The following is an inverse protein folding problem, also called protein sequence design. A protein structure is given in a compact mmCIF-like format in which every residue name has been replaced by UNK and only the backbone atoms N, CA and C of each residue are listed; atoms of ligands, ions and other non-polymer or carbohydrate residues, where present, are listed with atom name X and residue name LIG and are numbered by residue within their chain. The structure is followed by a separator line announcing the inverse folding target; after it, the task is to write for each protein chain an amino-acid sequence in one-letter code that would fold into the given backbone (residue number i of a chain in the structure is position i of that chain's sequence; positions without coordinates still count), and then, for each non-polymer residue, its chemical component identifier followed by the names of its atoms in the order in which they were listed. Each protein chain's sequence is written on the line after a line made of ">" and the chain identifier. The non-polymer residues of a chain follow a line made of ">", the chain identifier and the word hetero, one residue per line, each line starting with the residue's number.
data_IF_084241713700
#
_entry.id   IF_084241713700
#
_cell.length_a   1.000
_cell.length_b   1.000
_cell.length_c   1.000
_cell.angle_alpha   90.00
_cell.angle_beta   90.00
_cell.angle_gamma   90.00
#
_symmetry.space_group_name_H-M   'P 1'
#
loop_
_entity.id
_entity.type
_entity.pdbx_description
1 polymer ?
#
# COMPACT_ATOMS: atom_id res chain seq x y z
N UNK A 1 41.30 -15.66 0.64
CA UNK A 1 40.22 -15.75 1.04
C UNK A 1 39.26 -15.50 1.78
N UNK A 2 38.69 -14.30 1.43
CA UNK A 2 37.75 -13.38 2.36
C UNK A 2 37.30 -12.47 1.20
N UNK A 3 36.80 -12.43 0.53
CA UNK A 3 35.66 -11.98 -0.68
C UNK A 3 34.62 -12.47 -0.82
N UNK A 4 33.66 -12.92 0.26
CA UNK A 4 32.43 -13.63 0.21
C UNK A 4 31.01 -12.79 1.04
N UNK A 5 31.72 -11.88 1.89
CA UNK A 5 30.43 -10.89 3.46
C UNK A 5 29.99 -9.98 2.84
N UNK A 6 29.82 -9.37 1.73
CA UNK A 6 29.62 -8.50 0.92
C UNK A 6 28.16 -8.09 0.19
N UNK A 7 27.48 -9.79 -0.22
CA UNK A 7 26.69 -9.71 -1.03
C UNK A 7 25.29 -10.00 -0.43
N UNK A 8 25.40 -10.45 0.46
CA UNK A 8 23.66 -11.14 1.27
C UNK A 8 22.93 -10.35 1.79
N UNK A 9 23.29 -8.84 1.58
CA UNK A 9 22.14 -7.79 1.60
C UNK A 9 21.06 -7.16 0.83
N UNK A 10 21.72 -7.25 -0.42
CA UNK A 10 20.97 -6.92 -1.71
C UNK A 10 19.65 -8.31 -2.51
N UNK A 11 19.46 -9.21 -1.61
CA UNK A 11 18.30 -9.99 -1.81
C UNK A 11 17.12 -9.99 -0.53
N UNK A 12 17.12 -9.16 -0.01
CA UNK A 12 15.70 -8.26 0.77
C UNK A 12 14.74 -8.26 0.49
N UNK A 13 13.77 -8.93 0.29
CA UNK A 13 12.21 -8.46 -0.38
C UNK A 13 11.89 -7.43 0.36
N UNK A 14 10.86 -6.33 -0.34
CA UNK A 14 10.32 -5.38 0.43
C UNK A 14 9.87 -5.82 1.35
N UNK A 15 9.05 -5.10 2.38
CA UNK A 15 7.95 -5.96 3.10
C UNK A 15 6.73 -5.52 2.30
N UNK A 16 6.09 -6.61 2.09
CA UNK A 16 4.40 -6.99 1.21
C UNK A 16 3.32 -8.03 1.65
N UNK A 17 2.19 -7.49 1.16
CA UNK A 17 1.06 -8.43 2.13
C UNK A 17 0.36 -8.59 0.64
N UNK A 18 0.79 -8.84 -0.60
CA UNK A 18 -0.01 -9.37 -1.80
C UNK A 18 -1.19 -9.72 -1.75
N UNK A 19 -1.73 -10.88 -0.80
CA UNK A 19 -2.84 -11.58 -0.95
C UNK A 19 -3.77 -10.59 0.30
N UNK A 20 -3.28 -9.99 1.19
CA UNK A 20 -4.02 -8.70 1.83
C UNK A 20 -4.64 -8.07 0.61
N UNK A 21 -3.66 -7.29 -0.59
CA UNK A 21 -4.05 -6.56 -1.20
C UNK A 21 -4.95 -7.23 -2.16
N UNK A 22 -4.85 -8.11 -2.51
CA UNK A 22 -5.93 -8.74 -3.61
C UNK A 22 -7.29 -9.05 -3.02
N UNK A 23 -7.51 -9.81 -1.64
CA UNK A 23 -8.77 -9.65 -0.48
C UNK A 23 -9.52 -8.40 -0.82
N UNK A 24 -8.60 -6.81 -0.21
CA UNK A 24 -9.11 -6.06 0.24
C UNK A 24 -9.64 -5.08 -1.29
N UNK A 25 -8.88 -5.29 -2.46
CA UNK A 25 -9.39 -4.95 -3.47
C UNK A 25 -10.69 -6.07 -4.20
N UNK A 26 -10.66 -6.94 -4.26
CA UNK A 26 -11.56 -7.91 -4.47
C UNK A 26 -12.88 -7.98 -3.48
N UNK A 27 -13.04 -7.67 -2.75
CA UNK A 27 -13.90 -7.39 -1.31
C UNK A 27 -14.61 -6.09 -1.30
N UNK A 28 -13.59 -4.25 -1.49
CA UNK A 28 -14.29 -3.51 -1.77
C UNK A 28 -15.11 -3.70 -2.76
N UNK A 29 -15.00 -4.06 -4.25
CA UNK A 29 -15.91 -4.22 -4.77
C UNK A 29 -17.18 -4.66 -4.94
N UNK A 30 -17.09 -5.95 -4.16
CA UNK A 30 -18.10 -6.67 -3.28
C UNK A 30 -19.11 -5.61 -2.51
N UNK A 31 -18.21 -5.18 -1.76
CA UNK A 31 -18.95 -4.17 -0.28
C UNK A 31 -18.51 -2.94 -0.41
N UNK A 32 -18.95 -1.92 -1.61
CA UNK A 32 -18.21 -0.77 -1.40
C UNK A 32 -18.77 0.24 -0.46
N UNK A 33 -19.95 -0.28 0.01
CA UNK A 33 -20.51 0.58 1.39
C UNK A 33 -18.97 0.85 2.45
N UNK A 34 -18.21 -0.28 2.19
CA UNK A 34 -17.15 -0.22 3.25
C UNK A 34 -15.84 0.84 2.70
N UNK A 35 -15.94 1.21 1.58
CA UNK A 35 -14.63 1.99 0.91
C UNK A 35 -14.40 3.00 1.98
N UNK A 36 -15.00 3.90 2.11
CA UNK A 36 -15.09 4.92 2.91
C UNK A 36 -14.19 4.58 4.53
N UNK A 37 -14.67 3.68 5.33
CA UNK A 37 -13.90 3.26 6.60
C UNK A 37 -12.67 2.43 6.16
N UNK A 38 -12.29 1.83 5.46
CA UNK A 38 -11.03 0.87 4.30
C UNK A 38 -10.44 2.54 4.29
N UNK A 39 -10.85 3.63 3.28
CA UNK A 39 -10.28 4.23 2.93
C UNK A 39 -9.05 5.46 4.38
N UNK A 40 -9.54 5.46 5.98
CA UNK A 40 -9.29 6.00 6.75
C UNK A 40 -8.00 5.26 7.09
N UNK A 41 -7.79 4.24 6.80
CA UNK A 41 -6.85 3.05 7.16
C UNK A 41 -5.55 3.06 6.48
N UNK A 42 -6.03 2.75 4.91
CA UNK A 42 -5.13 2.58 3.94
C UNK A 42 -5.25 3.66 2.77
N UNK A 43 -3.80 4.01 2.00
CA UNK A 43 -3.67 5.29 1.05
C UNK A 43 -3.63 4.32 0.11
N UNK A 44 -3.61 5.07 -1.46
CA UNK A 44 -3.05 4.27 -2.35
C UNK A 44 -1.39 3.98 -3.17
N UNK A 45 -0.86 4.68 -2.23
CA UNK A 45 0.61 4.99 -2.00
C UNK A 45 0.95 3.52 -0.84
N UNK A 46 0.07 3.04 -0.48
CA UNK A 46 0.65 2.08 0.60
C UNK A 46 0.25 0.66 -0.18
N UNK A 47 -0.13 0.67 -1.01
CA UNK A 47 -0.18 -0.61 -2.17
C UNK A 47 1.01 -1.03 -2.33
N UNK A 48 1.95 -2.31 -2.43
CA UNK A 48 3.17 -2.80 -2.99
C UNK A 48 3.04 -2.82 -4.38
N UNK A 49 1.96 -3.53 -5.01
CA UNK A 49 1.89 -3.40 -6.83
C UNK A 49 1.34 -1.59 -7.19
N UNK A 50 1.70 -1.44 -8.26
CA UNK A 50 1.62 -0.02 -8.56
C UNK A 50 -0.15 -0.27 -9.28
N UNK A 51 -0.58 -1.66 -9.76
CA UNK A 51 -1.87 -1.80 -10.44
C UNK A 51 -2.55 -2.19 -9.49
N UNK A 52 -2.21 -2.30 -8.59
CA UNK A 52 -3.39 -1.99 -7.15
C UNK A 52 -3.17 -0.95 -6.27
N UNK A 53 -2.45 0.03 -6.12
CA UNK A 53 -2.58 1.17 -6.32
C UNK A 53 -3.74 2.36 -6.90
N UNK A 54 -3.34 1.76 -8.18
CA UNK A 54 -4.54 2.29 -9.00
C UNK A 54 -5.82 2.06 -8.96
N UNK A 55 -6.28 0.57 -9.01
CA UNK A 55 -7.23 -0.22 -8.80
C UNK A 55 -7.55 0.72 -7.79
N UNK A 56 -7.42 0.90 -6.33
CA UNK A 56 -7.90 1.52 -5.53
C UNK A 56 -8.34 2.93 -5.12
N UNK A 57 -7.43 3.61 -5.72
CA UNK A 57 -7.48 4.93 -6.37
C UNK A 57 -8.59 4.80 -7.13
N UNK A 58 -8.89 4.29 -8.25
CA UNK A 58 -10.03 4.24 -9.48
C UNK A 58 -11.54 4.31 -7.89
N UNK A 59 -11.36 2.96 -7.13
CA UNK A 59 -12.29 2.63 -6.38
C UNK A 59 -12.82 3.54 -5.47
N UNK A 60 -11.62 4.54 -5.08
CA UNK A 60 -12.12 5.37 -3.83
C UNK A 60 -12.53 6.83 -4.78
N UNK A 61 -12.41 7.23 -6.00
CA UNK A 61 -12.77 8.21 -6.81
C UNK A 61 -14.15 8.20 -7.10
N UNK A 62 -14.75 6.56 -7.59
CA UNK A 62 -16.05 6.10 -7.87
C UNK A 62 -17.27 6.54 -6.59
N UNK A 63 -16.14 6.25 -5.73
CA UNK A 63 -16.96 6.04 -4.15
C UNK A 63 -17.46 7.54 -3.56
N UNK A 64 -16.67 8.36 -3.94
CA UNK A 64 -16.80 9.55 -3.61
C UNK A 64 -17.30 10.52 -4.56
N UNK A 65 -17.16 9.94 -5.92
CA UNK A 65 -18.59 10.23 -6.72
C UNK A 65 -19.86 10.19 -6.93
N UNK A 66 -19.96 8.90 -6.04
CA UNK A 66 -21.62 8.74 -5.70
C UNK A 66 -21.76 7.55 -7.16
N UNK A 67 -20.83 6.90 -7.83
CA UNK A 67 -20.95 5.78 -8.96
C UNK A 67 -21.04 4.49 -8.12
N UNK A 68 -22.03 3.65 -9.07
CA UNK A 68 -22.42 2.58 -8.77
C UNK A 68 -21.07 1.76 -8.77
N UNK A 69 -20.60 0.80 -7.64
CA UNK A 69 -19.15 0.13 -8.09
C UNK A 69 -19.67 -1.39 -7.72
N UNK A 70 -19.40 -2.13 -8.94
CA UNK A 70 -19.31 -3.67 -9.22
C UNK A 70 -18.58 -4.17 -10.64
N UNK A 71 -18.18 -4.97 -10.44
CA UNK A 71 -17.19 -5.47 -11.29
C UNK A 71 -17.80 -5.06 -12.97
N UNK A 72 -18.90 -4.89 -13.19
CA UNK A 72 -19.26 -4.73 -14.47
C UNK A 72 -19.07 -3.15 -15.00
N UNK A 73 -19.25 -2.59 -13.80
CA UNK A 73 -19.49 -1.08 -13.61
C UNK A 73 -17.44 -0.62 -13.42
N UNK A 74 -16.95 -1.34 -12.42
CA UNK A 74 -15.48 -1.10 -12.52
C UNK A 74 -14.76 -1.36 -13.52
N UNK A 75 -14.77 -2.16 -14.55
CA UNK A 75 -13.99 -3.00 -15.42
C UNK A 75 -14.43 -1.99 -16.98
N UNK A 76 -16.32 -1.51 -16.86
CA UNK A 76 -16.34 -0.63 -18.17
C UNK A 76 -16.04 0.95 -17.87
N UNK A 77 -15.59 0.62 -16.84
CA UNK A 77 -14.80 2.52 -16.33
C UNK A 77 -13.15 2.64 -16.98
N UNK A 78 -12.78 0.97 -16.48
CA UNK A 78 -11.34 0.89 -16.73
C UNK A 78 -11.10 0.68 -18.25
N UNK A 79 -11.90 0.47 -18.94
CA UNK A 79 -11.91 -0.09 -20.50
C UNK A 79 -12.32 1.48 -21.10
N UNK A 80 -13.41 2.24 -20.60
CA UNK A 80 -13.04 3.09 -21.31
C UNK A 80 -12.00 4.45 -21.09
N UNK A 81 -11.11 4.06 -20.22
CA UNK A 81 -9.93 5.19 -19.88
C UNK A 81 -8.76 4.30 -20.97
N UNK A 82 -9.22 3.56 -21.51
CA UNK A 82 -7.98 2.52 -22.45
C UNK A 82 -6.86 2.52 -21.63
N UNK A 83 -6.58 2.07 -20.74
CA UNK A 83 -5.41 1.47 -20.05
C UNK A 83 -5.43 0.55 -19.02
N UNK A 84 -6.29 -0.45 -19.51
CA UNK A 84 -6.46 -1.42 -19.01
C UNK A 84 -5.38 -2.33 -18.14
N UNK A 85 -4.34 -1.72 -19.31
CA UNK A 85 -3.07 -3.17 -18.61
C UNK A 85 -2.44 -2.20 -16.87
N UNK A 86 -2.38 -0.76 -17.00
CA UNK A 86 -2.26 0.11 -15.55
C UNK A 86 -3.38 -0.60 -14.15
N UNK A 87 -4.51 -1.40 -14.61
CA UNK A 87 -4.70 -2.26 -13.20
C UNK A 87 -4.83 -3.79 -13.32
N UNK A 88 -4.02 -4.07 -13.98
CA UNK A 88 -3.46 -5.42 -14.33
C UNK A 88 -4.29 -6.01 -15.43
N UNK A 89 -5.33 -5.50 -15.92
CA UNK A 89 -5.97 -6.04 -17.07
C UNK A 89 -7.37 -6.51 -16.24
N UNK A 90 -8.24 -6.91 -17.44
CA UNK A 90 -9.58 -6.83 -17.07
C UNK A 90 -9.90 -8.70 -16.34
N UNK A 91 -9.22 -9.67 -17.14
CA UNK A 91 -8.98 -10.99 -16.51
C UNK A 91 -8.78 -11.15 -14.95
N UNK A 92 -7.83 -10.52 -14.73
CA UNK A 92 -7.19 -9.95 -13.55
C UNK A 92 -8.08 -9.27 -12.41
N UNK A 93 -8.80 -8.55 -12.85
CA UNK A 93 -10.01 -8.03 -12.00
C UNK A 93 -10.88 -9.12 -11.58
N UNK A 94 -11.12 -9.73 -12.84
CA UNK A 94 -12.70 -10.69 -12.47
C UNK A 94 -11.78 -12.10 -11.29
N UNK A 95 -10.31 -12.18 -11.62
CA UNK A 95 -9.49 -12.92 -10.65
C UNK A 95 -9.87 -12.92 -9.17
N UNK A 96 -9.79 -11.04 -8.89
CA UNK A 96 -9.73 -10.44 -7.43
C UNK A 96 -11.15 -10.60 -6.82
N UNK A 97 -12.58 -10.83 -7.20
CA UNK A 97 -13.54 -11.03 -6.87
C UNK A 97 -13.35 -12.34 -6.84
N UNK A 98 -13.02 -13.43 -7.41
CA UNK A 98 -13.39 -15.00 -7.56
C UNK A 98 -12.26 -15.50 -6.12
N UNK A 99 -11.61 -15.17 -6.48
CA UNK A 99 -10.11 -15.60 -4.46
C UNK A 99 -10.69 -14.36 -3.73
N UNK A 100 -11.72 -13.35 -3.88
CA UNK A 100 -11.51 -12.71 -2.01
C UNK A 100 -12.51 -13.69 -1.04
N UNK A 101 -11.67 -13.66 0.05
CA UNK A 101 -12.24 -14.53 1.10
C UNK A 101 -13.41 -14.69 1.58
N UNK A 102 -13.66 -13.11 1.70
CA UNK A 102 -14.39 -12.19 2.86
C UNK A 102 -14.45 -11.08 2.56
N UNK A 103 -15.58 -10.88 2.70
CA UNK A 103 -15.93 -8.97 2.60
C UNK A 103 -15.58 -8.18 4.63
N UNK A 104 -15.60 -9.51 5.43
CA UNK A 104 -15.92 -9.08 6.83
C UNK A 104 -14.96 -8.71 7.27
N UNK A 105 -13.57 -8.81 6.90
CA UNK A 105 -12.39 -8.47 7.31
C UNK A 105 -11.61 -7.30 6.39
N UNK A 106 -12.06 -6.21 5.64
CA UNK A 106 -11.30 -5.41 4.74
C UNK A 106 -11.06 -4.41 5.95
N UNK A 107 -11.22 -3.85 6.76
CA UNK A 107 -9.76 -2.95 7.64
C UNK A 107 -9.14 -3.14 7.76
N UNK A 108 -9.04 -5.24 8.42
CA UNK A 108 -8.11 -6.06 8.74
C UNK A 108 -7.16 -5.88 8.05
N UNK A 109 -7.46 -6.29 6.36
CA UNK A 109 -6.67 -6.06 5.52
C UNK A 109 -5.84 -5.30 5.65
N UNK A 110 -6.46 -3.94 5.20
CA UNK A 110 -5.80 -2.13 5.01
C UNK A 110 -5.14 -2.23 6.03
N UNK A 111 -4.95 -2.70 7.16
CA UNK A 111 -4.23 -2.51 8.33
C UNK A 111 -3.23 -3.15 8.28
N UNK A 112 -2.99 -4.73 7.67
CA UNK A 112 -2.15 -5.32 7.50
C UNK A 112 -0.78 -4.42 6.02
N UNK A 113 -1.62 -4.21 5.20
CA UNK A 113 -1.04 -3.01 4.04
C UNK A 113 -0.46 -1.82 4.40
N UNK A 114 -1.39 -1.19 5.06
CA UNK A 114 -0.39 0.31 6.10
C UNK A 114 0.53 0.13 6.77
N UNK A 115 0.83 -1.41 7.57
CA UNK A 115 1.97 -2.05 8.03
C UNK A 115 3.03 -2.09 7.99
N UNK A 116 2.87 -2.87 6.24
CA UNK A 116 3.94 -3.00 5.29
C UNK A 116 4.40 -1.93 4.78
N UNK A 117 3.60 -0.81 4.75
CA UNK A 117 3.59 0.45 3.56
C UNK A 117 4.88 1.35 4.70
N UNK A 118 4.34 1.34 6.11
CA UNK A 118 5.07 1.91 6.63
C UNK A 118 6.26 1.14 7.08
N UNK A 119 6.68 -0.44 7.07
CA UNK A 119 8.03 -0.45 6.96
C UNK A 119 8.80 -0.35 5.84
N UNK A 120 8.52 -0.14 4.40
CA UNK A 120 8.75 0.22 3.67
C UNK A 120 9.45 1.79 3.64
N UNK A 121 8.74 2.94 4.10
CA UNK A 121 9.19 3.33 4.37
C UNK A 121 10.07 4.22 5.30
N UNK A 122 9.82 3.17 6.28
CA UNK A 122 10.99 2.97 7.28
C UNK A 122 12.10 2.68 6.89
N UNK A 123 12.38 1.96 6.01
CA UNK A 123 13.64 1.11 5.06
C UNK A 123 14.05 2.34 4.72
N UNK A 124 12.92 3.08 3.96
CA UNK A 124 14.18 4.10 2.47
C UNK A 124 14.00 5.15 3.46
N UNK A 125 14.02 5.63 4.19
CA UNK A 125 14.07 6.98 5.59
C UNK A 125 15.95 6.37 5.54
N UNK A 126 15.97 4.88 6.35
CA UNK A 126 17.02 4.61 7.10
C UNK A 126 18.23 4.37 5.65
N UNK A 127 18.14 3.80 4.50
CA UNK A 127 18.53 3.72 3.42
C UNK A 127 19.74 5.11 3.16
N UNK A 128 18.46 6.29 3.47
CA UNK A 128 18.48 7.56 3.05
C UNK A 128 19.92 7.92 3.78
N UNK A 129 19.58 7.82 5.34
CA UNK A 129 20.48 8.28 6.15
C UNK A 129 21.82 7.88 6.24
N UNK A 130 21.91 6.39 5.93
CA UNK A 130 22.86 5.94 5.49
C UNK A 130 23.69 6.13 4.43
N UNK A 131 23.18 6.27 2.81
CA UNK A 131 23.87 6.94 2.29
C UNK A 131 24.93 8.09 2.38
N UNK A 132 23.84 9.09 2.95
CA UNK A 132 24.14 10.85 3.15
C UNK A 132 25.30 10.79 4.17
N UNK A 133 25.22 9.88 4.87
CA UNK A 133 26.65 9.31 6.22
C UNK A 133 27.89 9.00 5.23
N UNK A 134 27.55 8.38 4.45
CA UNK A 134 28.96 8.05 3.48
C UNK A 134 29.26 8.89 2.73
N UNK A 135 28.45 9.62 2.16
CA UNK A 135 28.74 11.15 1.32
C UNK A 135 29.39 11.88 2.11
N UNK A 136 29.53 12.06 3.19
CA UNK A 136 29.69 12.98 4.12
C UNK A 136 29.01 14.54 3.16
N UNK A 137 27.82 14.35 3.13
CA UNK A 137 27.54 15.89 2.76
C UNK A 137 26.50 16.32 3.99
N UNK A 138 26.40 15.94 5.02
CA UNK A 138 25.66 16.40 5.83
C UNK A 138 26.56 16.32 7.43
N UNK A 139 26.45 16.70 8.51
CA UNK A 139 26.66 16.64 9.64
C UNK A 139 25.62 15.48 10.35
N UNK A 140 26.53 14.67 11.50
CA UNK A 140 25.94 13.44 12.42
C UNK A 140 24.58 13.61 12.65
N UNK A 141 24.59 15.33 13.31
CA UNK A 141 23.49 15.92 13.77
C UNK A 141 22.44 16.13 12.46
N UNK A 142 22.43 16.82 11.47
CA UNK A 142 21.66 16.90 10.49
C UNK A 142 20.58 15.19 10.17
N UNK A 143 21.70 14.81 10.15
CA UNK A 143 21.55 13.41 9.71
C UNK A 143 20.31 12.49 10.70
N UNK A 144 21.09 12.50 11.73
CA UNK A 144 20.13 11.96 13.17
C UNK A 144 18.41 12.81 13.01
N UNK A 145 18.58 14.48 12.95
CA UNK A 145 17.27 14.91 13.35
C UNK A 145 16.20 14.55 11.92
N UNK A 146 16.97 14.72 10.67
CA UNK A 146 16.26 14.05 9.32
C UNK A 146 15.89 12.25 9.77
N UNK A 147 16.14 11.66 10.51
CA UNK A 147 15.35 9.68 10.73
C UNK A 147 15.07 10.45 11.49
N UNK A 148 14.72 10.84 13.01
CA UNK A 148 13.55 11.36 13.54
C UNK A 148 12.18 11.93 12.78
N UNK A 149 12.21 13.09 12.33
CA UNK A 149 11.25 13.59 11.65
C UNK A 149 10.84 12.61 10.72
N UNK A 150 11.30 11.75 10.06
CA UNK A 150 11.20 10.28 8.98
C UNK A 150 10.07 9.40 10.04
N UNK A 151 10.40 9.32 11.00
CA UNK A 151 10.01 8.25 12.32
C UNK A 151 8.67 9.15 12.59
N UNK A 152 8.55 10.25 12.80
CA UNK A 152 6.91 10.98 13.26
C UNK A 152 6.25 10.81 11.86
N UNK A 153 6.67 11.14 10.96
CA UNK A 153 5.43 10.88 9.56
C UNK A 153 5.19 9.33 9.77
N UNK A 154 5.54 8.56 10.57
CA UNK A 154 5.52 6.67 10.21
C UNK A 154 4.69 6.69 10.99
N UNK A 155 4.91 7.61 12.36
CA UNK A 155 3.92 7.20 14.03
C UNK A 155 2.82 8.05 13.67
N UNK A 156 2.28 8.94 13.11
CA UNK A 156 0.93 9.85 12.74
C UNK A 156 0.37 9.06 11.89
N UNK A 157 0.25 8.12 11.58
CA UNK A 157 -0.76 7.19 10.66
C UNK A 157 -1.45 6.45 11.78
N UNK A 158 -1.30 6.18 12.98
CA UNK A 158 -1.79 5.34 13.68
C UNK A 158 -2.46 6.38 15.49
N UNK A 159 -3.97 6.87 14.88
CA UNK A 159 -3.87 7.47 15.93
C UNK A 159 -5.98 7.00 16.10
N UNK A 160 -5.62 5.70 15.96
CA UNK A 160 -7.37 4.76 16.58
C UNK A 160 -6.70 4.40 17.83
N UNK A 161 -7.13 5.06 18.89
CA UNK A 161 -7.46 4.85 20.23
C UNK A 161 -7.35 3.32 19.86
N UNK A 162 -6.87 2.37 20.86
CA UNK A 162 -7.52 1.12 21.15
C UNK A 162 -8.45 1.17 22.24
N UNK A 163 -9.29 1.41 22.15
CA UNK A 163 -10.44 1.23 23.10
C UNK A 163 -10.80 -0.19 23.29
N UNK A 164 -10.48 -0.45 23.90
CA UNK A 164 -10.65 -2.27 23.99
C UNK A 164 -11.29 -2.36 25.46
N UNK A 165 -12.43 -1.78 26.17
CA UNK A 165 -12.83 -1.98 27.22
C UNK A 165 -13.67 -3.30 26.75
#
# INVERSE_FOLDING_TARGET
>A
MRQQDGQVLDARIFPSALDAERALLGGAIMAPDQIEAVGEVVQPTDFYRPDHAQLWLLLALMHAAGEHIDLISVTERVARGGRDEEYGGLAYMIGLIETSPSTANLCHYAGIIAEKARLRRLIASLQEATATAFEESRTAEEIAASIVSGLDTVSTGTSVESDWH
#
